data_IF_122419329431
#
_entry.id   IF_122419329431
#
_cell.length_a   1.000
_cell.length_b   1.000
_cell.length_c   1.000
_cell.angle_alpha   90.00
_cell.angle_beta   90.00
_cell.angle_gamma   90.00
#
_symmetry.space_group_name_H-M   'P 1'
#
loop_
_entity.id
_entity.type
_entity.pdbx_description
1 polymer ?
#
# COMPACT_ATOMS: atom_id res chain seq x y z
N UNK A 1 -9.97 4.14 -0.48
CA UNK A 1 -10.07 3.60 1.50
C UNK A 1 -10.63 3.89 2.43
N UNK A 2 -10.38 4.81 2.93
CA UNK A 2 -11.46 5.29 3.64
C UNK A 2 -12.64 5.32 3.55
N UNK A 3 -13.54 5.25 2.64
CA UNK A 3 -14.91 5.18 2.70
C UNK A 3 -15.06 3.39 2.95
N UNK A 4 -14.32 3.27 2.36
CA UNK A 4 -14.56 1.18 3.01
C UNK A 4 -14.23 1.02 4.34
N UNK A 5 -13.11 1.76 4.54
CA UNK A 5 -13.24 1.72 6.40
C UNK A 5 -14.08 2.50 6.99
N UNK A 6 -14.29 3.47 6.81
CA UNK A 6 -15.98 3.73 6.94
C UNK A 6 -17.21 2.58 7.22
N UNK A 7 -17.33 2.16 6.47
CA UNK A 7 -18.16 1.33 5.58
C UNK A 7 -18.19 -0.57 6.87
N UNK A 8 -17.25 -0.41 7.26
CA UNK A 8 -16.28 -1.35 8.18
C UNK A 8 -16.98 -1.11 9.23
N UNK A 9 -16.86 0.32 10.00
CA UNK A 9 -17.40 0.52 11.13
C UNK A 9 -18.86 0.81 11.24
N UNK A 10 -19.25 0.90 9.97
CA UNK A 10 -20.88 1.49 10.45
C UNK A 10 -21.26 -0.29 10.52
N UNK A 11 -20.56 -0.76 10.35
CA UNK A 11 -21.22 -2.48 10.47
C UNK A 11 -21.48 -2.63 11.75
N UNK A 12 -21.27 -2.00 12.62
CA UNK A 12 -22.16 -2.58 14.33
C UNK A 12 -23.08 -1.36 14.49
N UNK A 13 -23.43 -0.34 13.45
CA UNK A 13 -25.02 0.55 13.35
C UNK A 13 -26.25 0.20 12.69
N UNK A 14 -25.13 -0.97 11.73
CA UNK A 14 -26.69 -1.06 10.71
C UNK A 14 -26.81 -2.43 10.81
N UNK A 15 -28.23 -2.71 11.01
CA UNK A 15 -28.85 -3.90 11.00
C UNK A 15 -29.15 -4.73 9.66
N UNK A 16 -28.28 -4.46 8.62
CA UNK A 16 -28.77 -4.94 7.28
C UNK A 16 -27.51 -6.19 7.42
N UNK A 17 -27.75 -7.39 6.71
CA UNK A 17 -26.78 -8.67 6.29
C UNK A 17 -25.35 -7.88 6.42
N UNK A 18 -25.08 -8.24 7.73
CA UNK A 18 -23.11 -7.97 7.60
C UNK A 18 -22.74 -8.30 6.40
N UNK A 19 -22.41 -9.68 6.59
CA UNK A 19 -22.25 -9.87 5.18
C UNK A 19 -21.83 -9.35 3.98
N UNK A 20 -22.92 -8.86 3.13
CA UNK A 20 -22.70 -8.17 1.77
C UNK A 20 -22.63 -6.44 2.43
N UNK A 21 -22.23 -5.92 3.77
CA UNK A 21 -22.00 -4.38 3.64
C UNK A 21 -20.41 -5.04 3.68
N UNK A 22 -20.12 -5.93 4.68
CA UNK A 22 -18.49 -5.98 4.60
C UNK A 22 -17.58 -6.61 3.28
N UNK A 23 -18.51 -7.06 2.47
CA UNK A 23 -18.35 -7.59 0.76
C UNK A 23 -17.91 -6.16 -0.02
N UNK A 24 -19.30 -5.33 -0.07
CA UNK A 24 -18.93 -4.20 -0.56
C UNK A 24 -17.66 -3.42 -0.06
N UNK A 25 -17.37 -3.14 1.16
CA UNK A 25 -16.73 -2.50 2.12
C UNK A 25 -14.68 -3.06 1.58
N UNK A 26 -14.79 -3.88 1.74
CA UNK A 26 -13.57 -4.97 0.98
C UNK A 26 -13.50 -4.74 -0.34
N UNK A 27 -14.31 -4.47 -1.27
CA UNK A 27 -14.64 -4.54 -2.98
C UNK A 27 -14.18 -3.09 -2.89
N UNK A 28 -14.68 -2.00 -2.34
CA UNK A 28 -14.16 -0.09 -2.16
C UNK A 28 -12.79 0.24 -1.45
N UNK A 29 -12.33 -0.57 -0.86
CA UNK A 29 -11.16 -0.85 -0.20
C UNK A 29 -9.79 -1.25 -1.40
N UNK A 30 -10.13 -2.51 -1.36
CA UNK A 30 -9.14 -3.34 -2.33
C UNK A 30 -9.24 -2.38 -3.89
N UNK A 31 -10.27 -1.53 -4.16
CA UNK A 31 -10.49 -0.36 -5.38
C UNK A 31 -9.67 0.63 -5.38
N UNK A 32 -9.87 0.76 -4.35
CA UNK A 32 -8.50 2.09 -3.65
C UNK A 32 -6.84 1.68 -3.60
N UNK A 33 -6.35 0.66 -3.49
CA UNK A 33 -5.09 0.03 -3.93
C UNK A 33 -4.10 0.18 -4.90
N UNK A 34 -4.99 0.93 -6.24
CA UNK A 34 -4.65 1.07 -7.20
C UNK A 34 -3.81 2.51 -7.04
N UNK A 35 -3.89 3.24 -5.94
CA UNK A 35 -3.19 4.23 -5.81
C UNK A 35 -1.46 3.87 -5.62
N UNK A 36 -1.03 3.02 -5.36
CA UNK A 36 0.08 2.49 -5.40
C UNK A 36 0.30 2.48 -6.81
N UNK A 37 -0.07 1.86 -7.81
CA UNK A 37 0.37 2.50 -9.43
C UNK A 37 0.53 4.21 -9.49
N UNK A 38 -0.24 4.48 -9.36
CA UNK A 38 -0.09 6.10 -9.91
C UNK A 38 0.81 6.64 -8.91
N UNK A 39 1.25 6.14 -7.79
CA UNK A 39 2.54 6.91 -6.81
C UNK A 39 3.57 6.18 -8.06
N UNK A 40 4.00 5.42 -8.17
CA UNK A 40 4.79 4.68 -8.98
C UNK A 40 5.06 5.55 -10.42
N UNK A 41 3.96 5.64 -10.76
CA UNK A 41 3.88 6.02 -12.12
C UNK A 41 4.32 7.53 -12.27
N UNK A 42 3.90 8.21 -11.34
CA UNK A 42 4.03 9.35 -10.90
C UNK A 42 5.95 9.97 -10.75
N UNK A 43 6.07 8.84 -9.89
CA UNK A 43 7.90 8.96 -9.75
C UNK A 43 8.67 8.96 -10.74
N UNK A 44 7.96 7.49 -11.48
CA UNK A 44 8.66 7.61 -12.69
C UNK A 44 8.32 8.53 -13.95
N UNK A 45 7.78 9.52 -14.16
CA UNK A 45 7.56 10.66 -15.06
C UNK A 45 7.83 12.02 -14.45
N UNK A 46 8.12 12.06 -13.20
CA UNK A 46 8.87 13.22 -12.29
C UNK A 46 10.10 12.63 -12.54
N UNK A 47 11.25 12.27 -12.63
CA UNK A 47 12.62 12.08 -12.32
C UNK A 47 13.28 11.32 -13.68
N UNK A 48 14.76 12.36 -13.41
CA UNK A 48 15.33 11.92 -15.03
C UNK A 48 15.56 10.67 -14.91
N UNK A 49 16.39 9.85 -16.03
CA UNK A 49 17.10 8.78 -16.25
C UNK A 49 18.13 8.52 -15.33
N UNK A 50 18.73 9.55 -14.72
CA UNK A 50 19.69 9.34 -13.57
C UNK A 50 19.35 8.97 -12.43
N UNK A 51 17.97 9.86 -12.22
CA UNK A 51 17.37 9.08 -10.26
C UNK A 51 16.41 8.78 -10.62
N UNK A 52 16.16 8.01 -11.37
CA UNK A 52 14.76 7.28 -11.72
C UNK A 52 14.70 6.17 -10.89
N UNK A 53 15.77 5.47 -10.86
CA UNK A 53 15.83 4.43 -10.16
C UNK A 53 15.55 4.95 -8.20
N UNK A 54 16.59 5.60 -8.07
CA UNK A 54 16.58 6.10 -6.84
C UNK A 54 15.17 6.22 -6.62
N UNK A 55 14.62 7.31 -6.96
CA UNK A 55 13.29 7.38 -6.65
C UNK A 55 12.02 6.17 -6.88
N UNK A 56 11.93 5.75 -7.62
CA UNK A 56 11.34 4.82 -7.47
C UNK A 56 11.74 3.33 -6.05
N UNK A 57 12.69 3.59 -5.76
CA UNK A 57 13.38 2.80 -4.64
C UNK A 57 12.49 3.29 -3.56
N UNK A 58 12.65 4.64 -4.09
CA UNK A 58 12.49 5.60 -2.53
C UNK A 58 10.66 4.88 -2.02
N UNK A 59 10.06 5.36 -3.29
CA UNK A 59 8.31 4.46 -3.56
C UNK A 59 8.25 3.51 -3.31
N UNK A 60 8.89 2.35 -3.39
CA UNK A 60 8.74 0.94 -2.92
C UNK A 60 9.29 0.80 -1.61
N UNK A 61 10.05 1.21 -1.14
CA UNK A 61 10.59 1.59 -0.01
C UNK A 61 9.61 2.00 1.48
N UNK A 62 8.75 3.31 1.30
CA UNK A 62 7.84 3.50 1.49
C UNK A 62 6.21 2.23 1.34
N UNK A 63 5.99 1.89 0.49
CA UNK A 63 5.00 0.88 0.32
C UNK A 63 5.36 -0.39 1.19
N UNK A 64 6.75 -0.63 1.25
CA UNK A 64 7.38 -2.17 2.36
C UNK A 64 7.02 -1.05 3.68
N UNK A 65 7.21 -0.36 3.89
CA UNK A 65 7.32 0.21 5.33
C UNK A 65 6.07 0.02 5.55
N UNK A 66 4.92 0.68 4.57
CA UNK A 66 3.34 0.76 5.27
C UNK A 66 3.23 -0.62 5.73
N UNK A 67 3.29 -1.67 4.41
CA UNK A 67 2.75 -3.26 4.37
C UNK A 67 3.88 -3.89 5.88
N UNK A 68 4.94 -3.25 6.60
CA UNK A 68 4.69 -4.29 7.65
C UNK A 68 4.53 -3.46 8.77
N UNK A 69 3.93 -1.79 8.91
CA UNK A 69 4.14 -1.08 10.40
C UNK A 69 2.45 -1.58 10.59
N UNK A 70 1.58 -2.14 9.04
CA UNK A 70 0.10 -2.19 9.71
C UNK A 70 -0.05 -2.97 10.09
N UNK A 71 0.71 -4.61 10.21
CA UNK A 71 0.28 -5.59 11.56
C UNK A 71 0.99 -5.33 13.05
N UNK A 72 1.90 -4.45 12.57
CA UNK A 72 2.87 -4.09 14.19
C UNK A 72 2.09 -2.91 14.40
N UNK A 73 1.42 -2.10 14.16
CA UNK A 73 0.27 -1.05 14.12
C UNK A 73 -1.08 -1.61 15.30
N UNK A 74 -1.51 -3.25 14.59
CA UNK A 74 -2.32 -3.78 15.41
C UNK A 74 -1.87 -4.45 16.67
N UNK A 75 -0.60 -4.66 17.16
CA UNK A 75 -0.29 -4.84 18.30
C UNK A 75 -0.32 -4.35 19.82
N UNK A 76 -0.40 -2.59 19.01
CA UNK A 76 -1.09 -2.07 19.90
C UNK A 76 -2.46 -1.71 20.45
N UNK A 77 -3.29 -2.20 19.67
CA UNK A 77 -4.90 -3.09 20.18
C UNK A 77 -4.95 -3.96 20.31
N UNK A 78 -3.96 -4.74 20.75
CA UNK A 78 -4.45 -6.25 21.44
C UNK A 78 -4.56 -5.84 22.83
N UNK A 79 -4.33 -4.86 23.91
CA UNK A 79 -4.50 -4.61 25.62
C UNK A 79 -6.07 -4.42 25.82
N UNK A 80 -6.53 -3.84 24.42
CA UNK A 80 -8.35 -3.35 24.58
C UNK A 80 -9.14 -5.13 24.38
N UNK A 81 -8.26 -5.76 24.09
CA UNK A 81 -9.02 -7.25 24.09
C UNK A 81 -10.77 -7.22 23.23
N UNK A 82 -11.88 -7.88 23.40
CA UNK A 82 -12.86 -7.90 23.05
C UNK A 82 -13.89 -8.12 24.59
N UNK A 83 -14.70 -7.45 24.74
CA UNK A 83 -15.70 -6.74 23.79
C UNK A 83 -15.70 -5.18 24.12
N UNK A 84 -14.05 -4.97 24.17
CA UNK A 84 -13.49 -3.75 24.55
C UNK A 84 -14.21 -2.46 25.32
N UNK A 85 -13.94 -1.01 24.87
CA UNK A 85 -14.59 -0.06 25.30
C UNK A 85 -15.79 0.85 24.36
N UNK A 86 -17.27 0.59 24.96
CA UNK A 86 -18.06 1.30 24.57
C UNK A 86 -18.15 2.97 24.63
N UNK A 87 -17.66 3.55 23.36
CA UNK A 87 -17.45 4.75 23.92
C UNK A 87 -19.27 5.51 23.87
N UNK A 88 -20.07 5.20 22.66
CA UNK A 88 -21.29 5.58 22.57
C UNK A 88 -22.36 4.28 22.58
N UNK A 89 -23.35 4.48 23.24
CA UNK A 89 -24.45 3.11 22.61
C UNK A 89 -24.57 2.10 21.21
N UNK A 90 -23.63 2.63 20.34
CA UNK A 90 -23.77 2.44 19.08
C UNK A 90 -22.30 2.38 18.55
N UNK A 91 -21.57 2.63 19.52
CA UNK A 91 -20.00 2.23 18.81
C UNK A 91 -19.26 1.64 19.96
N UNK A 92 -18.79 0.55 19.47
CA UNK A 92 -17.81 -0.07 19.97
C UNK A 92 -16.00 0.25 18.89
N UNK A 93 -15.25 0.40 20.35
CA UNK A 93 -14.08 0.25 20.33
C UNK A 93 -13.58 -1.39 20.60
N UNK A 94 -13.24 -2.11 19.52
CA UNK A 94 -13.22 -3.42 20.44
C UNK A 94 -11.68 -3.63 19.14
N UNK A 95 -10.38 -5.08 19.56
CA UNK A 95 -9.55 -5.08 18.79
C UNK A 95 -9.78 -5.49 17.42
N UNK A 96 -10.46 -5.81 16.65
CA UNK A 96 -11.16 -5.28 15.34
C UNK A 96 -11.52 -4.63 14.96
N UNK A 97 -12.42 -3.18 15.67
CA UNK A 97 -12.81 -1.81 14.90
C UNK A 97 -11.71 -0.76 15.27
N UNK A 98 -10.58 -1.10 16.48
CA UNK A 98 -9.55 -0.31 16.16
C UNK A 98 -8.65 0.25 15.42
N UNK A 99 -8.25 -0.85 14.55
CA UNK A 99 -7.60 -0.66 13.77
C UNK A 99 -7.83 0.08 12.27
N UNK A 100 -9.59 -0.34 12.08
CA UNK A 100 -9.93 0.63 11.08
C UNK A 100 -10.35 2.14 11.64
N UNK A 101 -10.20 2.48 12.45
CA UNK A 101 -10.14 4.07 12.85
C UNK A 101 -9.02 4.40 12.62
N UNK A 102 -7.58 4.05 12.84
CA UNK A 102 -6.57 4.32 12.83
C UNK A 102 -6.33 4.04 11.04
N UNK A 103 -6.68 3.06 10.29
CA UNK A 103 -6.57 3.45 9.09
C UNK A 103 -7.42 4.78 8.10
N UNK A 104 -8.18 5.09 8.88
CA UNK A 104 -8.98 5.93 8.67
C UNK A 104 -8.40 7.57 8.70
N UNK A 105 -7.79 7.31 9.85
CA UNK A 105 -6.82 8.26 10.56
C UNK A 105 -5.62 8.63 9.46
N UNK A 106 -4.98 7.46 9.07
CA UNK A 106 -3.96 7.77 8.39
C UNK A 106 -4.40 8.26 6.92
N UNK A 107 -5.25 7.74 6.33
CA UNK A 107 -5.73 8.12 5.07
C UNK A 107 -6.16 9.35 5.04
N UNK A 108 -7.00 10.25 6.41
CA UNK A 108 -7.11 11.52 5.80
C UNK A 108 -5.54 12.11 6.82
N UNK A 109 -4.82 11.77 7.09
CA UNK A 109 -3.36 12.38 7.30
C UNK A 109 -2.89 12.63 6.14
N UNK A 110 -2.89 11.48 5.34
CA UNK A 110 -2.09 11.32 3.82
C UNK A 110 -3.11 12.33 2.57
N UNK A 111 -4.39 12.19 3.28
CA UNK A 111 -5.13 13.41 1.97
C UNK A 111 -4.60 15.23 2.11
N UNK A 112 -4.56 15.34 3.64
CA UNK A 112 -4.17 16.48 4.33
C UNK A 112 -2.43 16.49 3.62
N UNK A 113 -1.32 15.88 4.15
CA UNK A 113 -0.46 15.80 3.36
C UNK A 113 -0.45 15.68 1.89
N UNK A 114 -0.80 15.29 0.58
CA UNK A 114 -0.89 15.20 -0.17
C UNK A 114 -1.75 16.90 -0.68
N UNK A 115 -2.33 17.43 0.13
CA UNK A 115 -2.60 18.91 0.20
C UNK A 115 -1.57 19.85 0.06
N UNK A 116 -1.14 19.59 1.18
CA UNK A 116 0.01 21.04 1.55
C UNK A 116 1.29 20.25 1.25
N UNK A 117 1.60 19.33 0.79
CA UNK A 117 2.96 19.50 0.62
C UNK A 117 3.79 18.67 -1.16
N UNK A 118 2.53 18.61 -1.59
CA UNK A 118 2.85 17.85 -2.39
C UNK A 118 2.81 18.74 -3.73
N UNK A 119 3.83 19.34 -4.56
CA UNK A 119 3.77 20.10 -5.95
C UNK A 119 4.07 19.27 -6.69
N UNK A 120 3.13 19.33 -7.58
CA UNK A 120 3.07 18.52 -8.88
C UNK A 120 4.76 19.46 -10.06
N UNK A 121 5.27 18.31 -10.48
CA UNK A 121 6.68 18.90 -10.52
C UNK A 121 6.68 17.23 -11.96
N UNK A 122 6.81 17.55 -13.18
CA UNK A 122 7.08 16.51 -14.47
C UNK A 122 7.92 16.51 -15.06
N UNK A 123 8.84 16.31 -15.06
CA UNK A 123 9.97 15.91 -15.55
C UNK A 123 10.19 15.52 -17.04
N UNK A 124 9.64 15.96 -17.74
CA UNK A 124 9.85 16.11 -19.52
C UNK A 124 8.32 16.29 -20.37
N UNK A 125 7.29 17.07 -19.40
CA UNK A 125 6.02 17.21 -20.35
C UNK A 125 5.73 18.47 -21.10
N UNK A 126 6.59 19.40 -19.79
CA UNK A 126 6.64 20.84 -19.51
C UNK A 126 7.60 21.45 -20.83
N UNK A 127 8.87 20.69 -20.88
CA UNK A 127 10.50 21.48 -22.07
C UNK A 127 9.76 20.56 -22.99
N UNK A 128 9.09 19.76 -23.11
CA UNK A 128 8.07 19.71 -24.89
C UNK A 128 7.16 20.83 -25.27
N UNK A 129 6.49 21.15 -24.32
CA UNK A 129 5.90 22.26 -24.77
C UNK A 129 5.96 23.44 -24.73
N UNK A 130 7.36 24.01 -24.14
CA UNK A 130 7.60 24.89 -24.18
C UNK A 130 8.83 25.57 -25.20
N UNK A 131 9.76 24.29 -25.33
CA UNK A 131 10.84 23.68 -26.82
C UNK A 131 10.32 23.58 -27.93
N UNK A 132 9.23 23.37 -28.36
CA UNK A 132 7.96 23.69 -29.54
C UNK A 132 7.89 25.09 -29.59
N UNK A 133 8.01 25.98 -29.11
CA UNK A 133 7.80 26.86 -29.39
C UNK A 133 8.58 28.30 -29.73
N UNK A 134 10.17 27.84 -29.23
CA UNK A 134 11.38 28.51 -29.50
C UNK A 134 11.96 27.85 -30.22
N UNK A 135 12.66 26.94 -30.60
CA UNK A 135 13.73 26.26 -31.37
C UNK A 135 13.46 25.76 -32.38
N UNK A 136 12.84 25.90 -33.56
CA UNK A 136 13.19 25.67 -35.02
C UNK A 136 14.88 25.53 -35.10
N UNK A 137 15.76 24.71 -35.18
CA UNK A 137 16.94 23.71 -35.55
C UNK A 137 17.48 23.06 -34.17
N UNK A 138 17.87 21.58 -34.89
CA UNK A 138 18.03 20.58 -34.46
C UNK A 138 17.81 19.68 -33.23
N UNK A 139 17.36 18.69 -34.48
CA UNK A 139 17.31 17.78 -33.87
C UNK A 139 17.40 16.44 -33.02
N UNK A 140 16.09 16.82 -31.83
CA UNK A 140 15.98 15.31 -31.50
C UNK A 140 14.76 15.04 -31.79
N UNK A 141 14.49 14.29 -32.59
CA UNK A 141 12.96 13.44 -32.96
C UNK A 141 12.83 12.71 -31.34
N UNK A 142 11.49 12.69 -30.65
CA UNK A 142 11.44 11.81 -29.67
C UNK A 142 11.91 10.30 -29.81
N UNK A 143 12.21 9.97 -28.62
CA UNK A 143 13.01 8.57 -28.76
C UNK A 143 11.73 7.89 -29.01
N UNK A 144 11.93 6.80 -30.45
CA UNK A 144 11.59 5.70 -31.18
C UNK A 144 11.49 5.01 -29.92
N UNK A 145 10.39 4.81 -29.03
CA UNK A 145 9.92 3.49 -28.57
C UNK A 145 9.83 2.05 -29.00
N UNK A 146 10.86 1.45 -28.86
CA UNK A 146 11.26 0.39 -29.76
C UNK A 146 9.75 -0.61 -29.15
N UNK A 147 9.03 -1.12 -30.16
CA UNK A 147 7.88 -1.99 -30.61
C UNK A 147 8.06 -2.95 -29.35
N UNK A 148 7.83 -2.80 -27.82
CA UNK A 148 7.64 -3.93 -26.59
C UNK A 148 7.23 -5.52 -27.22
N UNK A 149 7.84 -6.22 -26.64
CA UNK A 149 7.33 -8.30 -26.68
C UNK A 149 6.16 -8.08 -25.70
N UNK A 150 4.76 -7.94 -26.62
CA UNK A 150 3.92 -8.30 -25.79
C UNK A 150 3.57 -9.78 -25.57
N UNK A 151 4.71 -10.56 -25.72
CA UNK A 151 4.72 -12.11 -24.74
C UNK A 151 5.40 -11.75 -23.46
N UNK A 152 6.39 -11.12 -24.07
CA UNK A 152 7.19 -10.79 -22.53
C UNK A 152 6.42 -10.16 -20.98
N UNK A 153 6.18 -9.00 -21.61
CA UNK A 153 5.00 -8.42 -21.04
C UNK A 153 4.17 -8.88 -20.40
N UNK A 154 3.25 -9.53 -21.52
CA UNK A 154 2.18 -11.00 -20.85
C UNK A 154 2.51 -11.56 -19.71
N UNK A 155 3.59 -12.24 -20.23
CA UNK A 155 4.50 -13.20 -18.95
C UNK A 155 4.80 -12.68 -17.82
N UNK A 156 5.33 -11.26 -17.94
CA UNK A 156 6.14 -10.40 -16.63
C UNK A 156 4.46 -10.21 -15.95
N UNK A 157 3.65 -9.65 -16.50
CA UNK A 157 2.53 -9.80 -15.76
C UNK A 157 1.64 -11.05 -15.19
N UNK A 158 1.67 -12.04 -16.32
CA UNK A 158 1.07 -13.40 -15.25
C UNK A 158 1.80 -13.76 -14.04
N UNK A 159 3.42 -13.80 -14.30
CA UNK A 159 4.11 -13.86 -13.15
C UNK A 159 4.34 -13.03 -11.51
N UNK A 160 4.03 -11.64 -12.11
CA UNK A 160 3.69 -10.76 -10.86
C UNK A 160 2.19 -11.58 -10.46
N UNK A 161 1.22 -11.29 -11.07
CA UNK A 161 -0.11 -11.42 -10.86
C UNK A 161 0.18 -13.29 -9.70
N UNK A 162 0.71 -13.93 -10.38
CA UNK A 162 0.62 -15.09 -9.41
C UNK A 162 1.54 -15.10 -8.35
N UNK A 163 2.29 -13.81 -8.31
CA UNK A 163 3.18 -13.81 -6.82
C UNK A 163 2.66 -13.13 -5.72
N UNK A 164 1.47 -12.48 -6.55
CA UNK A 164 0.80 -11.32 -5.36
C UNK A 164 -0.59 -12.52 -4.90
N UNK A 165 -1.03 -13.23 -5.64
CA UNK A 165 -1.57 -14.14 -5.69
C UNK A 165 -1.42 -15.52 -4.25
N UNK A 166 -0.22 -15.77 -4.18
CA UNK A 166 0.06 -16.74 -3.21
C UNK A 166 0.38 -15.96 -2.45
N UNK A 167 0.91 -14.71 -2.26
CA UNK A 167 1.27 -13.66 -1.23
C UNK A 167 -0.37 -13.93 -0.20
N UNK A 168 -1.14 -13.07 -1.08
CA UNK A 168 -2.19 -12.63 -0.30
C UNK A 168 -3.18 -13.88 0.42
N UNK A 169 -2.91 -15.15 -0.31
CA UNK A 169 -3.23 -16.94 0.14
C UNK A 169 -2.63 -16.59 1.41
N UNK A 170 -1.57 -17.08 1.45
CA UNK A 170 -0.83 -17.30 2.47
C UNK A 170 -1.01 -16.07 3.41
N UNK A 171 -1.01 -14.96 3.17
CA UNK A 171 -1.18 -13.45 4.49
C UNK A 171 -3.15 -14.04 5.26
N UNK A 172 -3.52 -14.69 4.66
CA UNK A 172 -5.12 -14.98 4.33
C UNK A 172 -5.29 -15.82 5.23
N UNK A 173 -5.17 -16.79 5.03
CA UNK A 173 -5.15 -18.26 5.57
C UNK A 173 -3.79 -18.41 7.21
N UNK A 174 -3.10 -17.15 7.01
CA UNK A 174 -1.90 -17.95 8.18
C UNK A 174 -2.34 -17.54 9.59
N UNK A 175 -3.74 -16.54 10.00
CA UNK A 175 -4.26 -16.45 10.52
C UNK A 175 -5.17 -17.28 11.40
N UNK A 176 -5.89 -18.02 10.60
CA UNK A 176 -6.69 -18.93 10.94
C UNK A 176 -6.01 -21.12 10.70
N UNK A 177 -5.01 -20.72 9.75
CA UNK A 177 -3.82 -21.62 10.51
C UNK A 177 -3.27 -22.14 11.68
N UNK A 178 -2.99 -20.72 12.27
CA UNK A 178 -2.36 -20.36 13.50
C UNK A 178 -3.47 -21.17 14.58
N UNK A 179 -4.51 -20.52 14.53
CA UNK A 179 -5.74 -20.97 15.55
C UNK A 179 -5.78 -22.48 15.41
N UNK A 180 -5.84 -23.21 14.04
CA UNK A 180 -5.85 -24.19 13.94
C UNK A 180 -5.07 -25.42 14.29
N UNK A 181 -3.63 -24.92 13.88
CA UNK A 181 -2.48 -25.89 14.42
C UNK A 181 -1.69 -25.72 16.00
N UNK A 182 -2.06 -24.71 16.46
CA UNK A 182 -1.25 -24.28 17.19
C UNK A 182 -2.34 -24.29 19.20
N UNK A 183 -3.85 -24.29 18.58
CA UNK A 183 -4.89 -24.39 19.24
C UNK A 183 -4.27 -22.53 20.02
N UNK A 184 -4.20 -21.40 19.43
CA UNK A 184 -3.53 -20.18 20.04
C UNK A 184 -5.43 -19.56 19.52
N UNK A 185 -5.70 -19.03 21.08
CA UNK A 185 -6.22 -17.90 20.87
C UNK A 185 -6.57 -16.83 19.78
N UNK A 186 -7.08 -16.12 19.77
CA UNK A 186 -7.11 -14.86 18.34
C UNK A 186 -6.31 -14.00 18.86
N UNK A 187 -6.05 -13.42 19.65
CA UNK A 187 -4.82 -12.22 20.52
C UNK A 187 -3.42 -13.18 20.12
N UNK A 188 -3.27 -14.53 20.53
CA UNK A 188 -2.04 -14.71 20.66
C UNK A 188 -1.42 -14.77 19.22
N UNK A 189 -2.80 -15.12 18.15
CA UNK A 189 -2.57 -15.66 16.31
C UNK A 189 -2.20 -14.21 16.06
N UNK A 190 -3.27 -13.39 16.53
CA UNK A 190 -2.75 -12.11 16.07
C UNK A 190 -1.10 -11.45 16.39
N UNK A 191 -0.30 -11.94 17.76
CA UNK A 191 0.46 -11.45 18.05
C UNK A 191 2.17 -11.98 17.21
N UNK A 192 1.79 -13.46 17.13
CA UNK A 192 2.59 -13.83 16.31
C UNK A 192 2.82 -13.56 14.69
N UNK A 193 1.70 -13.50 14.38
CA UNK A 193 1.40 -13.01 12.55
C UNK A 193 2.29 -11.48 12.65
N UNK A 194 2.01 -10.53 13.32
CA UNK A 194 1.92 -9.27 13.37
C UNK A 194 4.12 -9.42 13.71
N UNK A 195 4.45 -10.10 14.52
CA UNK A 195 5.64 -10.09 15.14
C UNK A 195 6.43 -10.39 14.41
N UNK A 196 6.03 -11.77 13.20
CA UNK A 196 6.64 -12.41 12.03
C UNK A 196 6.71 -11.66 11.21
N UNK A 197 5.97 -10.15 10.94
CA UNK A 197 6.01 -9.42 10.01
C UNK A 197 6.82 -8.26 10.34
N UNK A 198 6.98 -7.91 11.38
CA UNK A 198 7.55 -7.17 11.82
C UNK A 198 9.10 -7.29 11.51
N UNK A 199 9.59 -8.56 11.91
CA UNK A 199 10.75 -8.93 11.58
C UNK A 199 11.22 -9.00 9.53
N UNK A 200 9.92 -9.32 9.11
CA UNK A 200 10.27 -9.22 7.65
C UNK A 200 10.62 -7.75 7.54
N UNK A 201 10.01 -7.18 7.83
CA UNK A 201 9.94 -5.77 7.57
C UNK A 201 11.12 -4.90 7.85
N UNK A 202 11.80 -5.19 9.08
CA UNK A 202 12.99 -4.88 9.84
C UNK A 202 14.13 -4.96 8.47
N UNK A 203 13.97 -7.16 7.86
CA UNK A 203 14.86 -7.38 6.80
C UNK A 203 14.51 -6.16 5.35
N UNK A 204 13.35 -6.00 5.29
CA UNK A 204 13.07 -5.30 4.18
C UNK A 204 13.64 -4.07 4.20
N UNK A 205 13.81 -3.29 5.28
CA UNK A 205 14.25 -2.09 5.63
C UNK A 205 15.81 -1.99 5.29
N UNK A 206 16.36 -3.06 5.82
CA UNK A 206 17.76 -3.32 5.89
C UNK A 206 17.84 -3.65 4.61
N UNK A 207 17.69 -4.33 3.57
CA UNK A 207 17.85 -4.37 2.21
C UNK A 207 17.73 -2.96 1.41
N UNK A 208 16.65 -2.49 1.78
CA UNK A 208 16.18 -0.71 0.88
C UNK A 208 17.84 -0.04 1.50
N UNK A 209 17.76 0.02 2.88
CA UNK A 209 18.56 0.95 3.29
C UNK A 209 20.32 1.01 2.80
N UNK A 210 20.28 -0.57 2.63
CA UNK A 210 22.08 -0.85 2.23
C UNK A 210 21.86 -0.77 0.39
N UNK A 211 20.89 -1.52 -0.03
CA UNK A 211 20.95 -0.51 -1.80
C UNK A 211 20.90 0.96 -1.83
N UNK A 212 19.86 1.97 -1.12
CA UNK A 212 20.51 3.49 -1.39
C UNK A 212 21.28 4.03 -1.14
N UNK A 213 22.27 3.52 0.34
CA UNK A 213 23.69 3.86 0.88
C UNK A 213 24.52 3.18 -0.60
N UNK A 214 24.88 1.93 -0.79
CA UNK A 214 25.77 1.26 -1.66
C UNK A 214 26.18 1.63 -2.49
N UNK A 215 24.51 2.78 -2.99
CA UNK A 215 24.89 2.83 -4.81
C UNK A 215 25.29 2.15 -5.62
N UNK A 216 24.47 0.77 -5.70
CA UNK A 216 24.55 -0.72 -6.52
C UNK A 216 24.41 -0.35 -7.66
N UNK A 217 24.75 0.52 -8.59
CA UNK A 217 25.01 1.29 -10.03
C UNK A 217 26.00 1.06 -10.53
N UNK A 218 27.38 0.16 -9.58
CA UNK A 218 28.18 -0.43 -10.21
C UNK A 218 28.86 -1.61 -10.06
#
# INVERSE_FOLDING_TARGET
MLLGNILYIALEIVAFPRRYLLFVGRFITGAGSGNVTLVRTYASTASTFKDRERAIAYVTCGQALGTTFGPVLQLIFIPLGYPGFRIFSFLTIDLYTAPAYLACAMNICGAIALKVLFKENYAGIIETSIASSKTASSSKLPPIIPAYDIIAVLICYFSRFTQMFINTNLETIGSAFSMLMFNFSEAKSVTFTSAAQGCVGIFTFATYFAYIKFDLKK
#
